data_IF_924763340102
#
_entry.id   IF_924763340102
#
_cell.length_a   1.000
_cell.length_b   1.000
_cell.length_c   1.000
_cell.angle_alpha   90.00
_cell.angle_beta   90.00
_cell.angle_gamma   90.00
#
_symmetry.space_group_name_H-M   'P 1'
#
loop_
_entity.id
_entity.type
_entity.pdbx_description
1 polymer ?
#
# COMPACT_ATOMS: atom_id res chain seq x y z
N UNK A 1 23.79 10.74 3.86
CA UNK A 1 25.14 11.25 4.30
C UNK A 1 24.56 12.98 3.99
N UNK A 2 24.93 13.85 4.77
CA UNK A 2 24.81 15.05 4.57
C UNK A 2 25.00 15.74 3.49
N UNK A 3 24.22 16.45 2.44
CA UNK A 3 25.23 17.00 1.42
C UNK A 3 24.80 18.22 2.05
N UNK A 4 26.07 18.73 2.06
CA UNK A 4 26.16 20.18 1.82
C UNK A 4 26.62 20.90 1.16
N UNK A 5 25.41 21.74 0.79
CA UNK A 5 25.01 22.22 0.14
C UNK A 5 26.07 24.01 -0.67
N UNK A 6 26.30 23.74 -1.73
CA UNK A 6 27.70 24.46 -2.54
C UNK A 6 26.60 25.47 -3.30
N UNK A 7 26.44 26.46 -2.57
CA UNK A 7 25.96 28.12 -3.26
C UNK A 7 26.43 28.70 -3.76
N UNK A 8 27.42 27.83 -4.64
CA UNK A 8 28.53 28.46 -6.02
C UNK A 8 27.86 28.07 -7.09
N UNK A 9 26.97 27.19 -7.46
CA UNK A 9 26.03 26.24 -9.15
C UNK A 9 24.74 27.27 -9.00
N UNK A 10 24.48 28.06 -9.42
CA UNK A 10 22.79 28.55 -9.07
C UNK A 10 22.04 28.82 -10.02
N UNK A 11 21.98 27.48 -10.72
CA UNK A 11 21.08 27.34 -12.05
C UNK A 11 21.01 25.34 -11.76
N UNK A 12 21.45 24.65 -11.27
CA UNK A 12 21.12 23.10 -11.24
C UNK A 12 20.45 23.25 -9.82
N UNK A 13 20.11 23.78 -8.88
CA UNK A 13 20.21 23.80 -7.18
C UNK A 13 18.79 24.46 -7.32
N UNK A 14 17.99 25.38 -8.03
CA UNK A 14 16.87 25.69 -7.95
C UNK A 14 15.66 24.96 -7.65
N UNK A 15 14.49 24.45 -7.45
CA UNK A 15 13.14 24.05 -7.29
C UNK A 15 12.56 24.05 -8.49
N UNK A 16 12.33 23.17 -8.80
CA UNK A 16 11.54 22.84 -10.24
C UNK A 16 10.39 21.85 -9.80
N UNK A 17 8.83 22.09 -9.71
CA UNK A 17 8.03 21.62 -9.53
C UNK A 17 7.79 19.93 -9.95
N UNK A 18 7.79 20.38 -11.62
CA UNK A 18 8.00 19.50 -12.40
C UNK A 18 8.75 18.19 -12.03
N UNK A 19 9.42 18.33 -11.61
CA UNK A 19 10.33 17.01 -11.36
C UNK A 19 9.49 16.36 -10.26
N UNK A 20 8.64 16.72 -9.23
CA UNK A 20 7.96 16.21 -8.09
C UNK A 20 6.76 15.82 -8.28
N UNK A 21 6.03 16.83 -9.46
CA UNK A 21 4.45 16.62 -9.49
C UNK A 21 4.71 14.61 -10.32
N UNK A 22 3.53 14.16 -9.94
CA UNK A 22 3.30 12.92 -10.69
C UNK A 22 2.17 13.10 -11.66
N UNK A 23 1.89 11.99 -12.26
CA UNK A 23 0.80 11.53 -12.66
C UNK A 23 -0.22 10.89 -11.98
N UNK A 24 -1.42 10.97 -12.04
CA UNK A 24 -1.95 10.40 -11.05
C UNK A 24 -1.83 8.61 -11.01
N UNK A 25 -1.89 8.05 -12.33
CA UNK A 25 -0.77 6.83 -12.46
C UNK A 25 0.04 6.60 -11.86
N UNK A 26 1.11 7.26 -12.17
CA UNK A 26 2.64 7.09 -11.52
C UNK A 26 2.34 7.41 -10.13
N UNK A 27 1.73 8.42 -9.33
CA UNK A 27 1.43 8.40 -7.75
C UNK A 27 0.92 7.13 -7.16
N UNK A 28 0.06 6.36 -8.29
CA UNK A 28 -0.67 4.70 -7.63
C UNK A 28 0.26 4.11 -7.72
N UNK A 29 1.31 3.89 -8.90
CA UNK A 29 1.97 3.15 -8.85
C UNK A 29 3.12 3.40 -7.62
N UNK A 30 3.58 4.83 -7.63
CA UNK A 30 4.61 4.75 -6.61
C UNK A 30 4.18 4.52 -4.91
N UNK A 31 2.91 4.51 -4.93
CA UNK A 31 2.32 4.53 -3.31
C UNK A 31 1.94 2.38 -3.47
N UNK A 32 1.89 2.05 -4.81
CA UNK A 32 1.65 0.56 -4.41
C UNK A 32 3.49 0.00 -4.65
N UNK A 33 4.57 0.06 -5.11
CA UNK A 33 5.33 -0.22 -4.94
C UNK A 33 6.80 0.15 -4.50
N UNK A 34 6.49 1.22 -3.56
CA UNK A 34 7.57 1.76 -2.84
C UNK A 34 8.18 0.95 -1.28
N UNK A 35 8.72 0.94 -1.37
CA UNK A 35 9.37 0.06 0.14
C UNK A 35 8.57 0.95 1.63
N UNK A 36 8.70 2.17 1.47
CA UNK A 36 8.15 2.62 2.12
C UNK A 36 7.57 4.22 2.12
N UNK A 37 6.04 4.21 2.13
CA UNK A 37 5.37 5.23 1.58
C UNK A 37 5.15 6.07 2.92
N UNK A 38 5.22 7.05 2.86
CA UNK A 38 4.10 8.21 4.02
C UNK A 38 3.21 9.52 3.09
N UNK A 39 1.98 8.69 3.34
CA UNK A 39 1.03 9.36 2.12
C UNK A 39 0.55 10.89 3.27
N UNK A 40 0.25 11.91 2.60
CA UNK A 40 -0.57 13.08 3.93
C UNK A 40 -1.23 13.76 2.81
N UNK A 41 -2.32 13.94 3.28
CA UNK A 41 -3.24 15.06 2.79
C UNK A 41 -3.20 16.36 3.91
N UNK A 42 -3.27 17.27 2.57
CA UNK A 42 -2.75 18.97 2.82
C UNK A 42 -4.20 19.74 2.51
N UNK A 43 -4.97 18.85 2.78
CA UNK A 43 -6.42 19.60 2.81
C UNK A 43 -6.44 20.15 4.34
N UNK A 44 -7.51 20.68 4.55
CA UNK A 44 -8.25 21.14 6.05
C UNK A 44 -8.80 20.01 6.39
N UNK A 45 -8.58 19.49 7.92
CA UNK A 45 -9.15 18.46 8.48
C UNK A 45 -10.71 18.22 7.87
N UNK A 46 -11.34 19.09 7.91
CA UNK A 46 -12.97 18.58 7.43
C UNK A 46 -13.20 18.01 5.83
N UNK A 47 -11.84 18.12 4.81
CA UNK A 47 -12.10 17.73 3.78
C UNK A 47 -11.87 16.16 4.35
N UNK A 48 -10.49 16.06 5.06
CA UNK A 48 -9.96 15.06 5.41
C UNK A 48 -11.15 13.51 5.64
N UNK A 49 -11.67 14.28 6.83
CA UNK A 49 -13.26 13.17 7.55
C UNK A 49 -14.11 12.87 6.77
N UNK A 50 -14.54 13.93 5.47
CA UNK A 50 -15.36 13.75 4.40
C UNK A 50 -14.83 12.40 3.37
N UNK A 51 -13.69 12.72 3.18
CA UNK A 51 -13.13 11.29 2.22
C UNK A 51 -11.71 11.73 2.21
N UNK A 52 -10.88 10.67 1.97
CA UNK A 52 -9.24 10.93 2.13
C UNK A 52 -8.40 9.49 1.46
N UNK A 53 -7.36 9.28 1.18
CA UNK A 53 -6.76 8.25 0.53
C UNK A 53 -6.74 7.16 1.76
N UNK A 54 -6.96 5.88 1.85
CA UNK A 54 -6.54 4.80 2.25
C UNK A 54 -5.26 4.95 2.86
N UNK A 55 -4.93 5.07 4.56
CA UNK A 55 -3.62 5.73 4.36
C UNK A 55 -2.64 6.84 4.73
N UNK A 56 -4.06 7.72 4.34
CA UNK A 56 -3.22 8.81 4.17
C UNK A 56 -3.33 9.61 5.58
N UNK A 57 -2.02 10.32 6.03
CA UNK A 57 -2.35 11.19 7.35
C UNK A 57 -2.82 12.38 7.03
N UNK A 58 -3.65 12.87 7.89
CA UNK A 58 -3.61 14.91 7.20
C UNK A 58 -2.93 15.49 8.08
N UNK A 59 -2.32 16.28 6.97
CA UNK A 59 -1.14 17.27 7.79
C UNK A 59 -1.49 18.92 6.60
N UNK A 60 -2.56 19.26 7.46
CA UNK A 60 -3.36 20.69 6.88
C UNK A 60 -1.71 21.56 6.42
N UNK A 61 -1.80 22.11 5.62
CA UNK A 61 -0.51 22.80 5.13
C UNK A 61 -0.27 24.24 5.82
N UNK A 62 -1.39 24.56 6.69
CA UNK A 62 -0.71 25.69 7.75
C UNK A 62 -0.04 25.30 8.96
N UNK A 63 -0.05 23.94 9.10
CA UNK A 63 0.62 23.26 9.77
C UNK A 63 1.79 22.07 9.08
N UNK A 64 2.22 22.41 8.24
CA UNK A 64 2.97 21.79 7.63
C UNK A 64 4.62 22.21 7.85
N UNK A 65 5.08 23.78 8.15
CA UNK A 65 5.89 24.00 8.32
C UNK A 65 6.90 23.09 9.53
N UNK A 66 5.40 23.77 10.15
CA UNK A 66 6.23 23.07 11.92
C UNK A 66 5.77 21.56 12.12
N UNK A 67 5.76 20.69 11.41
CA UNK A 67 5.87 19.47 11.63
C UNK A 67 6.96 18.83 11.05
N UNK A 68 7.75 19.78 9.84
CA UNK A 68 9.11 19.00 9.32
C UNK A 68 9.92 18.50 10.17
N UNK A 69 10.38 18.77 11.23
CA UNK A 69 10.89 17.96 11.93
C UNK A 69 10.56 16.52 12.48
N UNK A 70 9.52 16.64 12.43
CA UNK A 70 8.66 15.46 12.76
C UNK A 70 8.46 14.10 11.78
N UNK A 71 8.68 14.81 10.33
CA UNK A 71 8.74 14.28 9.03
C UNK A 71 9.81 13.02 8.86
N UNK A 72 9.28 11.65 7.92
CA UNK A 72 10.35 11.20 8.28
C UNK A 72 11.31 11.01 6.88
N UNK A 73 12.49 11.10 7.64
CA UNK A 73 13.76 11.66 6.45
C UNK A 73 14.31 10.66 5.45
N UNK A 74 13.74 9.38 5.21
CA UNK A 74 13.85 8.04 4.57
C UNK A 74 12.74 7.71 4.20
N UNK A 75 12.72 7.20 3.04
CA UNK A 75 11.43 6.51 1.99
C UNK A 75 10.40 7.67 1.47
N UNK A 76 9.67 7.56 0.20
CA UNK A 76 9.17 7.97 -0.60
C UNK A 76 7.79 8.67 0.15
N UNK A 77 7.79 10.66 -0.16
CA UNK A 77 6.64 10.94 1.13
C UNK A 77 6.03 11.51 -0.26
N UNK A 78 4.15 11.14 -0.61
CA UNK A 78 3.62 11.50 -1.15
C UNK A 78 2.73 12.47 -0.49
N UNK A 79 2.08 13.37 -1.63
CA UNK A 79 1.38 14.71 -0.77
C UNK A 79 0.06 14.53 -1.94
N UNK A 80 -0.77 14.97 -1.23
CA UNK A 80 -1.96 15.68 -1.96
C UNK A 80 -2.68 16.69 -1.54
N UNK A 81 -3.46 17.62 -2.32
CA UNK A 81 -4.54 18.70 -1.72
C UNK A 81 -5.19 18.95 -2.11
N UNK A 82 -5.83 20.17 -1.81
CA UNK A 82 -6.99 20.62 -2.58
C UNK A 82 -7.36 21.61 -4.18
N UNK A 83 -5.60 21.78 -4.38
CA UNK A 83 -5.69 21.95 -6.00
C UNK A 83 -5.33 23.74 -5.30
N UNK A 84 -5.19 24.18 -4.90
CA UNK A 84 -5.21 25.99 -4.30
C UNK A 84 -3.66 26.35 -3.89
N UNK A 85 -2.51 25.39 -4.15
CA UNK A 85 -1.09 25.83 -4.43
C UNK A 85 -0.83 24.64 -3.02
N UNK A 86 -1.45 24.27 -2.07
CA UNK A 86 -1.05 23.50 -0.86
C UNK A 86 0.38 22.62 -1.11
N UNK A 87 0.05 21.67 -2.23
CA UNK A 87 1.45 20.52 -2.64
C UNK A 87 2.92 21.18 -2.97
N UNK A 88 2.73 22.28 -3.92
CA UNK A 88 3.53 23.31 -4.55
C UNK A 88 4.45 23.89 -3.01
N UNK A 89 3.80 24.45 -2.43
CA UNK A 89 4.25 25.12 -1.28
C UNK A 89 4.75 24.23 -0.06
N UNK A 90 3.97 22.90 0.06
CA UNK A 90 4.45 21.61 0.95
C UNK A 90 5.83 20.93 0.17
N UNK A 91 6.14 20.90 -0.95
CA UNK A 91 7.04 20.51 -1.56
C UNK A 91 8.57 21.31 -1.84
N UNK A 92 8.24 22.75 -2.09
CA UNK A 92 9.07 23.91 -1.88
C UNK A 92 9.80 23.37 -0.59
N UNK A 93 9.07 23.79 0.62
CA UNK A 93 9.34 23.32 2.29
C UNK A 93 10.25 22.14 2.41
N UNK A 94 9.89 20.98 1.60
CA UNK A 94 10.54 20.17 1.86
C UNK A 94 11.85 19.66 1.22
N UNK A 95 12.29 20.52 -0.07
CA UNK A 95 13.44 20.67 -0.69
C UNK A 95 13.94 21.50 0.34
N UNK A 96 13.72 23.01 0.59
CA UNK A 96 14.38 23.90 1.62
C UNK A 96 15.03 23.07 2.40
N UNK A 97 14.32 22.15 3.44
CA UNK A 97 14.72 21.41 4.22
C UNK A 97 15.67 19.96 3.96
N UNK A 98 15.74 19.67 2.65
CA UNK A 98 16.87 18.88 2.04
C UNK A 98 16.21 17.34 1.88
N UNK A 99 15.21 16.97 1.90
CA UNK A 99 14.69 16.02 1.38
C UNK A 99 14.84 15.95 0.05
N UNK A 100 15.16 14.82 -0.09
CA UNK A 100 15.13 14.57 -1.79
C UNK A 100 14.22 13.52 -2.17
N UNK A 101 13.39 12.89 -1.68
CA UNK A 101 12.25 11.75 -1.98
C UNK A 101 11.13 11.90 -1.97
N UNK A 102 10.03 13.17 -2.42
CA UNK A 102 8.93 13.28 -1.86
C UNK A 102 8.65 13.73 -3.56
N UNK A 103 7.05 13.48 -3.58
CA UNK A 103 6.23 13.26 -4.59
C UNK A 103 5.02 13.91 -4.62
N UNK A 104 4.08 14.88 -5.56
CA UNK A 104 2.80 15.16 -5.05
C UNK A 104 1.70 15.45 -6.36
N UNK A 105 0.38 15.18 -6.01
CA UNK A 105 -1.04 14.72 -6.89
C UNK A 105 -1.43 16.45 -6.48
N UNK A 106 -1.78 17.81 -7.24
CA UNK A 106 -2.27 19.07 -6.76
C UNK A 106 -3.52 18.95 -6.12
N UNK A 107 -4.77 17.95 -6.79
CA UNK A 107 -5.80 17.93 -6.28
C UNK A 107 -5.92 16.55 -5.78
N UNK A 108 -7.28 16.63 -4.95
CA UNK A 108 -7.72 15.51 -4.18
C UNK A 108 -8.44 14.49 -5.54
N UNK A 109 -9.43 15.17 -5.85
CA UNK A 109 -10.20 14.54 -7.06
C UNK A 109 -9.88 13.82 -8.41
N UNK A 110 -8.81 14.71 -8.85
CA UNK A 110 -8.03 14.22 -9.83
C UNK A 110 -7.67 12.54 -9.53
N UNK A 111 -7.05 12.06 -8.08
CA UNK A 111 -7.06 10.86 -7.65
C UNK A 111 -7.92 9.76 -7.85
N UNK A 112 -9.36 10.21 -8.39
CA UNK A 112 -10.46 9.26 -8.67
C UNK A 112 -10.87 9.30 -10.18
N UNK A 113 -11.13 10.91 -10.61
CA UNK A 113 -11.57 11.34 -11.88
C UNK A 113 -10.67 11.02 -12.95
N UNK A 114 -9.15 10.66 -12.45
CA UNK A 114 -8.25 10.27 -13.41
C UNK A 114 -8.12 8.67 -14.20
N UNK A 115 -8.39 7.98 -13.13
CA UNK A 115 -8.53 6.59 -12.98
C UNK A 115 -9.31 5.86 -13.58
N UNK A 116 -8.59 5.20 -14.72
CA UNK A 116 -9.12 4.98 -16.15
C UNK A 116 -9.06 3.04 -16.23
N UNK A 117 -8.66 2.63 -17.28
CA UNK A 117 -8.94 1.19 -17.91
C UNK A 117 -7.86 1.01 -18.02
N UNK A 118 -6.62 1.83 -17.73
CA UNK A 118 -5.23 2.04 -18.10
C UNK A 118 -4.33 1.39 -17.07
N UNK A 119 -4.99 1.30 -15.96
CA UNK A 119 -4.71 1.12 -14.59
C UNK A 119 -4.68 -0.17 -14.31
N UNK A 120 -5.26 -1.21 -14.91
CA UNK A 120 -5.40 -2.56 -14.77
C UNK A 120 -5.32 -3.34 -16.26
N UNK A 121 -4.80 -4.62 -16.32
CA UNK A 121 -4.56 -5.09 -17.01
C UNK A 121 -5.35 -6.44 -17.02
N UNK A 122 -5.64 -7.52 -18.28
CA UNK A 122 -6.11 -8.83 -18.80
C UNK A 122 -5.19 -9.76 -19.17
N UNK A 123 -4.93 -10.79 -18.70
CA UNK A 123 -4.20 -11.68 -19.30
C UNK A 123 -5.06 -12.40 -21.14
N UNK A 124 -3.86 -12.75 -21.74
CA UNK A 124 -5.15 -13.33 -22.97
C UNK A 124 -6.06 -14.30 -22.56
N UNK A 125 -5.28 -15.14 -21.81
CA UNK A 125 -5.86 -16.69 -20.97
C UNK A 125 -7.18 -16.22 -20.54
N UNK A 126 -7.01 -15.20 -19.19
CA UNK A 126 -8.37 -14.71 -18.69
C UNK A 126 -9.46 -13.72 -19.96
N UNK A 127 -8.30 -13.26 -20.26
CA UNK A 127 -9.91 -12.53 -21.71
C UNK A 127 -10.57 -13.48 -22.43
N UNK A 128 -10.18 -14.81 -22.80
CA UNK A 128 -10.79 -15.99 -23.27
C UNK A 128 -12.07 -16.00 -22.87
N UNK A 129 -11.10 -16.35 -21.28
CA UNK A 129 -12.41 -17.42 -20.12
C UNK A 129 -13.49 -16.56 -19.66
N UNK A 130 -13.56 -14.73 -19.98
CA UNK A 130 -14.55 -14.14 -19.28
C UNK A 130 -15.17 -13.62 -20.53
N UNK A 131 -14.54 -13.64 -21.75
CA UNK A 131 -15.74 -13.75 -23.21
C UNK A 131 -16.53 -14.84 -23.09
N UNK A 132 -16.30 -15.84 -23.07
CA UNK A 132 -16.53 -16.73 -23.16
C UNK A 132 -18.03 -16.63 -22.69
N UNK A 133 -19.18 -16.83 -23.32
CA UNK A 133 -20.94 -16.87 -22.74
C UNK A 133 -20.75 -17.33 -21.29
N UNK A 134 -21.18 -16.38 -20.43
CA UNK A 134 -21.52 -16.60 -19.13
C UNK A 134 -23.21 -15.97 -18.97
N UNK A 135 -24.41 -16.62 -18.82
CA UNK A 135 -25.56 -16.31 -18.53
C UNK A 135 -25.55 -15.42 -17.64
N UNK A 136 -24.84 -15.15 -16.73
CA UNK A 136 -24.58 -15.09 -15.29
C UNK A 136 -24.01 -13.30 -15.49
N UNK A 137 -23.91 -12.84 -16.67
CA UNK A 137 -22.85 -10.75 -16.12
C UNK A 137 -23.37 -10.36 -17.53
N UNK A 138 -24.91 -10.56 -16.96
CA UNK A 138 -26.09 -9.55 -17.65
C UNK A 138 -25.17 -7.74 -17.65
N UNK A 139 -24.87 -7.22 -16.40
CA UNK A 139 -24.28 -6.07 -17.07
C UNK A 139 -22.54 -5.89 -16.66
N UNK A 140 -21.94 -6.88 -16.51
CA UNK A 140 -20.68 -7.01 -16.71
C UNK A 140 -20.09 -7.14 -15.68
N UNK A 141 -18.57 -7.17 -15.23
CA UNK A 141 -18.17 -7.82 -14.40
C UNK A 141 -18.12 -7.04 -12.96
N UNK A 142 -17.79 -7.41 -11.92
CA UNK A 142 -17.22 -6.10 -10.33
C UNK A 142 -16.03 -6.78 -10.35
N UNK A 143 -14.70 -6.10 -10.53
CA UNK A 143 -13.62 -5.92 -9.60
C UNK A 143 -14.13 -5.69 -8.53
N UNK A 144 -13.83 -6.78 -7.39
CA UNK A 144 -13.80 -6.06 -6.18
C UNK A 144 -12.84 -6.05 -5.31
N UNK A 145 -12.41 -5.64 -4.31
CA UNK A 145 -11.03 -5.53 -3.36
C UNK A 145 -11.64 -5.29 -2.15
N UNK A 146 -11.63 -6.37 -0.65
CA UNK A 146 -11.49 -6.65 0.32
C UNK A 146 -10.81 -5.69 0.68
N UNK A 147 -10.92 -4.63 1.14
CA UNK A 147 -9.48 -3.85 2.12
C UNK A 147 -9.03 -4.55 3.85
N UNK A 148 -8.23 -5.13 4.02
CA UNK A 148 -7.46 -5.73 5.31
C UNK A 148 -6.37 -5.11 5.59
N UNK A 149 -6.44 -4.02 5.00
CA UNK A 149 -5.32 -2.78 5.87
C UNK A 149 -5.75 -1.43 4.54
N UNK A 150 -4.77 -0.36 5.32
CA UNK A 150 -4.90 0.99 3.75
C UNK A 150 -4.27 0.52 3.06
N UNK A 151 -3.11 -0.54 2.68
CA UNK A 151 -2.26 -0.47 1.78
C UNK A 151 -2.58 -2.25 1.18
N UNK A 152 -3.13 -3.09 1.89
CA UNK A 152 -3.68 -4.40 1.67
C UNK A 152 -5.47 -4.78 1.42
N UNK A 153 -5.46 -5.60 0.43
CA UNK A 153 -7.01 -5.86 0.39
C UNK A 153 -6.57 -7.23 -0.36
N UNK A 154 -7.74 -8.29 -0.54
CA UNK A 154 -7.87 -9.56 -0.79
C UNK A 154 -8.91 -8.98 -2.34
N UNK A 155 -7.87 -9.23 -3.81
CA UNK A 155 -9.28 -9.03 -4.94
C UNK A 155 -9.84 -10.07 -5.52
N UNK A 156 -10.83 -9.61 -6.01
CA UNK A 156 -11.82 -10.73 -6.66
C UNK A 156 -12.64 -10.29 -7.88
N UNK A 157 -13.17 -11.24 -8.69
CA UNK A 157 -13.55 -10.56 -10.08
C UNK A 157 -15.27 -11.46 -9.84
N UNK A 158 -16.05 -10.83 -9.90
CA UNK A 158 -17.19 -11.83 -9.96
C UNK A 158 -18.55 -10.91 -11.45
N UNK A 159 -19.52 -11.97 -11.95
CA UNK A 159 -20.27 -11.73 -12.71
C UNK A 159 -20.85 -10.51 -11.64
N UNK A 160 -21.71 -9.10 -12.53
CA UNK A 160 -22.48 -8.46 -11.74
C UNK A 160 -23.95 -8.47 -12.68
N UNK A 161 -25.07 -8.99 -12.01
CA UNK A 161 -25.86 -8.66 -12.32
C UNK A 161 -27.43 -7.97 -12.09
N UNK A 162 -26.71 -7.06 -10.63
CA UNK A 162 -28.22 -6.09 -10.27
C UNK A 162 -27.17 -4.74 -11.24
N UNK A 163 -28.34 -3.70 -11.05
CA UNK A 163 -28.13 -2.65 -12.26
C UNK A 163 -27.91 -1.71 -11.24
N UNK A 164 -28.06 -1.74 -9.49
CA UNK A 164 -27.31 -0.48 -8.91
C UNK A 164 -25.90 -0.41 -9.10
N UNK A 165 -25.80 0.54 -9.74
CA UNK A 165 -24.65 0.88 -10.21
C UNK A 165 -24.01 2.49 -9.27
N UNK A 166 -24.72 3.17 -8.83
CA UNK A 166 -24.78 4.79 -8.13
C UNK A 166 -23.25 5.07 -7.87
N UNK A 167 -23.07 4.15 -7.28
CA UNK A 167 -21.55 4.40 -6.75
C UNK A 167 -20.44 3.62 -7.44
N UNK A 168 -20.48 3.23 -8.34
CA UNK A 168 -19.51 2.80 -9.03
C UNK A 168 -18.69 3.16 -10.13
N UNK A 169 -17.98 3.07 -10.63
CA UNK A 169 -17.03 3.55 -12.01
C UNK A 169 -16.93 2.50 -12.25
N UNK A 170 -17.39 2.63 -14.01
CA UNK A 170 -17.42 2.08 -15.10
C UNK A 170 -15.91 2.09 -15.48
N UNK A 171 -15.76 0.95 -16.70
CA UNK A 171 -14.71 0.65 -17.12
C UNK A 171 -14.81 -0.31 -18.63
N UNK A 172 -14.41 0.08 -19.73
CA UNK A 172 -14.72 -0.49 -20.70
C UNK A 172 -13.17 -1.05 -21.38
N UNK A 173 -13.17 -2.20 -21.00
CA UNK A 173 -11.78 -2.59 -21.55
C UNK A 173 -11.44 -3.80 -22.51
N UNK A 174 -10.81 -3.84 -23.68
CA UNK A 174 -11.17 -4.99 -24.86
C UNK A 174 -12.60 -5.53 -24.98
N UNK A 175 -13.70 -4.71 -25.25
CA UNK A 175 -15.03 -4.61 -25.17
C UNK A 175 -15.70 -5.63 -23.70
N UNK A 176 -15.05 -5.42 -22.86
CA UNK A 176 -15.58 -5.80 -21.59
C UNK A 176 -15.93 -4.91 -20.45
N UNK A 177 -17.15 -4.73 -19.86
CA UNK A 177 -17.62 -4.13 -19.01
C UNK A 177 -17.04 -3.76 -17.84
N UNK A 178 -16.25 -3.83 -16.91
CA UNK A 178 -15.75 -3.14 -15.83
C UNK A 178 -16.72 -2.93 -14.75
N UNK A 179 -16.75 -3.20 -13.64
CA UNK A 179 -17.43 -2.39 -12.47
C UNK A 179 -16.51 -2.32 -11.45
N UNK A 180 -16.17 -1.07 -10.29
CA UNK A 180 -15.18 -0.96 -9.48
C UNK A 180 -16.05 -0.29 -8.31
N UNK A 181 -16.22 -0.06 -6.80
CA UNK A 181 -16.98 0.65 -6.50
C UNK A 181 -15.47 1.89 -6.09
N UNK A 182 -16.25 3.07 -6.09
CA UNK A 182 -15.91 4.17 -6.30
C UNK A 182 -14.59 4.45 -5.09
N UNK A 183 -15.03 4.22 -3.85
CA UNK A 183 -14.04 3.79 -2.87
C UNK A 183 -12.80 2.85 -2.92
N UNK A 184 -13.25 1.91 -3.81
CA UNK A 184 -11.79 1.43 -4.40
C UNK A 184 -10.74 1.62 -5.34
N UNK A 185 -11.18 2.88 -5.82
CA UNK A 185 -10.25 3.10 -7.06
C UNK A 185 -9.00 3.43 -6.84
N UNK A 186 -8.23 4.01 -5.59
CA UNK A 186 -7.27 3.83 -4.67
C UNK A 186 -6.56 2.44 -4.64
N UNK A 187 -7.16 1.24 -5.22
CA UNK A 187 -6.59 0.01 -4.80
C UNK A 187 -6.13 -0.73 -6.44
N UNK A 188 -6.73 0.25 -8.01
CA UNK A 188 -7.02 -0.78 -8.83
C UNK A 188 -5.84 -0.64 -9.67
N UNK A 189 -4.61 0.09 -9.63
CA UNK A 189 -3.33 0.43 -9.90
C UNK A 189 -2.58 -0.50 -10.31
N UNK A 190 -1.90 -1.12 -11.34
CA UNK A 190 -1.10 -2.26 -11.26
C UNK A 190 -1.79 -3.64 -10.98
N UNK A 191 -3.13 -3.69 -10.94
CA UNK A 191 -4.04 -4.82 -11.21
C UNK A 191 -4.04 -5.84 -12.56
N UNK A 192 -3.87 -6.98 -12.13
CA UNK A 192 -3.92 -7.93 -13.35
C UNK A 192 -5.07 -8.98 -12.83
N UNK A 193 -5.70 -9.25 -14.08
CA UNK A 193 -6.46 -10.35 -14.08
C UNK A 193 -5.96 -11.65 -15.13
N UNK A 194 -5.79 -12.65 -14.31
CA UNK A 194 -4.92 -13.60 -14.89
C UNK A 194 -5.80 -14.97 -14.61
N UNK A 195 -5.17 -16.41 -15.27
CA UNK A 195 -5.28 -17.35 -14.95
C UNK A 195 -4.51 -17.95 -13.51
N UNK A 196 -4.85 -18.07 -12.59
CA UNK A 196 -4.33 -19.09 -11.64
C UNK A 196 -3.82 -20.40 -12.36
N UNK A 197 -1.99 -20.58 -12.23
CA UNK A 197 -1.42 -21.75 -12.74
C UNK A 197 -2.20 -23.10 -12.41
N UNK A 198 -2.19 -23.10 -11.51
CA UNK A 198 -2.72 -24.13 -10.39
C UNK A 198 -4.33 -24.72 -10.88
N UNK A 199 -5.45 -23.95 -10.67
CA UNK A 199 -6.16 -24.35 -10.88
C UNK A 199 -7.23 -24.06 -12.24
N UNK A 200 -6.43 -23.44 -13.09
CA UNK A 200 -6.88 -22.67 -14.46
C UNK A 200 -7.73 -21.79 -14.11
N UNK A 201 -8.31 -21.54 -12.89
CA UNK A 201 -9.44 -20.16 -12.32
C UNK A 201 -8.60 -18.98 -12.95
N UNK A 202 -9.77 -18.06 -12.87
CA UNK A 202 -9.85 -16.79 -13.10
C UNK A 202 -8.75 -16.52 -11.16
N UNK A 203 -7.97 -15.44 -11.60
CA UNK A 203 -7.68 -14.78 -10.51
C UNK A 203 -7.31 -13.29 -10.78
N UNK A 204 -7.36 -12.72 -9.47
CA UNK A 204 -7.65 -10.90 -9.60
C UNK A 204 -6.05 -11.01 -8.87
N UNK A 205 -5.50 -10.40 -9.22
CA UNK A 205 -3.47 -10.35 -8.22
C UNK A 205 -3.26 -8.32 -7.89
N UNK A 206 -3.20 -8.04 -7.58
CA UNK A 206 -2.37 -6.72 -7.30
C UNK A 206 -0.51 -6.75 -6.61
N UNK A 207 0.62 -6.92 -7.71
CA UNK A 207 1.63 -7.11 -7.03
C UNK A 207 2.13 -5.82 -6.10
N UNK A 208 1.68 -5.57 -4.73
CA UNK A 208 2.29 -4.41 -3.71
C UNK A 208 1.20 -4.02 -2.97
N UNK A 209 -0.17 -3.94 -3.47
CA UNK A 209 -1.52 -3.99 -3.21
C UNK A 209 -2.57 -5.81 -2.53
N UNK A 210 -2.57 -6.87 -3.06
CA UNK A 210 -2.87 -7.94 -2.77
C UNK A 210 -2.08 -8.61 -1.39
N UNK A 211 -3.28 -8.85 -0.99
CA UNK A 211 -3.06 -10.26 -0.32
C UNK A 211 -3.02 -11.61 -1.20
N UNK A 212 -2.22 -12.24 -1.85
CA UNK A 212 -2.38 -13.49 -2.95
C UNK A 212 -3.53 -14.28 -1.79
N UNK A 213 -3.64 -15.42 -2.77
CA UNK A 213 -4.11 -16.88 -2.36
C UNK A 213 -2.49 -17.54 -1.63
N UNK A 214 -2.47 -17.85 -0.60
CA UNK A 214 -1.55 -18.53 -0.10
C UNK A 214 -0.84 -19.78 -1.01
N UNK A 215 0.46 -19.29 -1.39
CA UNK A 215 0.54 -20.62 -2.27
C UNK A 215 1.81 -21.27 -1.57
N UNK A 216 2.18 -22.48 -2.42
CA UNK A 216 3.09 -23.64 -2.06
C UNK A 216 2.71 -24.37 -0.72
N UNK A 217 4.05 -24.82 0.04
CA UNK A 217 3.92 -25.79 1.14
C UNK A 217 3.92 -24.83 2.41
N UNK A 218 3.38 -25.42 3.11
CA UNK A 218 3.10 -24.78 4.83
C UNK A 218 4.11 -23.54 5.17
N UNK A 219 5.48 -23.71 5.28
CA UNK A 219 6.24 -22.48 5.44
C UNK A 219 6.44 -21.65 4.22
N UNK A 220 6.04 -21.63 3.27
CA UNK A 220 5.99 -20.45 2.01
C UNK A 220 4.51 -19.90 2.14
N UNK A 221 3.57 -20.39 2.62
CA UNK A 221 2.69 -19.83 3.04
C UNK A 221 2.52 -19.14 4.26
N UNK A 222 3.72 -19.23 5.68
CA UNK A 222 3.83 -18.91 6.47
C UNK A 222 4.97 -17.56 6.47
N UNK A 223 5.85 -18.21 4.76
CA UNK A 223 6.87 -17.09 4.50
C UNK A 223 5.58 -15.60 4.01
N UNK A 224 5.01 -16.03 3.16
CA UNK A 224 4.08 -15.07 2.31
C UNK A 224 3.23 -14.05 3.37
N UNK A 225 2.91 -14.37 4.25
CA UNK A 225 1.95 -14.10 5.54
C UNK A 225 2.93 -13.20 5.85
N UNK A 226 4.05 -13.06 6.63
CA UNK A 226 5.18 -12.30 7.12
C UNK A 226 5.49 -11.58 6.24
N UNK A 227 6.14 -11.87 4.83
CA UNK A 227 6.48 -10.67 4.05
C UNK A 227 5.17 -9.80 3.55
N UNK A 228 4.21 -10.36 2.93
CA UNK A 228 2.83 -9.88 2.55
C UNK A 228 2.23 -8.58 3.60
N UNK A 229 1.99 -9.27 4.93
CA UNK A 229 1.37 -8.86 6.01
C UNK A 229 1.82 -8.20 7.10
N UNK A 230 2.57 -9.32 7.68
CA UNK A 230 3.14 -8.76 9.18
C UNK A 230 4.39 -7.73 9.06
N UNK A 231 5.40 -7.73 8.44
CA UNK A 231 6.40 -6.97 8.36
C UNK A 231 6.11 -5.73 7.85
N UNK A 232 5.19 -5.47 6.58
CA UNK A 232 4.76 -4.09 6.45
C UNK A 232 4.58 -3.09 7.82
N UNK A 233 3.61 -3.76 8.87
CA UNK A 233 2.49 -3.62 9.97
C UNK A 233 4.00 -3.11 11.41
N UNK A 234 4.73 -3.91 11.28
CA UNK A 234 5.84 -4.35 12.03
C UNK A 234 7.03 -3.27 12.06
N UNK A 235 7.00 -3.10 10.65
CA UNK A 235 7.91 -1.86 9.72
C UNK A 235 8.09 -0.54 10.15
N UNK A 236 6.49 0.03 10.19
CA UNK A 236 5.98 1.19 11.37
C UNK A 236 6.44 1.47 12.42
N UNK A 237 7.05 0.49 13.09
CA UNK A 237 7.58 0.46 14.58
C UNK A 237 9.40 -0.31 14.56
N UNK A 238 9.79 0.51 13.35
CA UNK A 238 11.07 0.43 13.07
C UNK A 238 11.69 -1.34 13.17
N UNK A 239 10.67 -2.60 13.28
CA UNK A 239 10.61 -3.83 13.62
C UNK A 239 10.97 -4.71 12.39
N UNK A 240 11.27 -5.74 12.35
CA UNK A 240 11.35 -6.86 11.73
C UNK A 240 10.77 -8.52 11.82
N UNK A 241 10.22 -8.85 11.44
CA UNK A 241 9.71 -10.39 11.90
C UNK A 241 10.26 -11.64 11.09
N UNK A 242 11.15 -12.25 11.26
CA UNK A 242 11.75 -13.76 10.42
C UNK A 242 11.11 -14.68 10.95
N UNK A 243 11.28 -15.77 9.61
CA UNK A 243 10.75 -17.10 10.04
C UNK A 243 12.19 -17.63 10.33
N UNK A 244 12.20 -18.36 11.77
CA UNK A 244 13.08 -19.21 12.13
C UNK A 244 13.11 -20.74 12.16
N UNK A 245 12.16 -21.76 12.14
CA UNK A 245 11.91 -22.78 12.11
C UNK A 245 10.27 -22.80 12.24
N UNK A 246 9.83 -24.00 11.54
CA UNK A 246 8.41 -25.00 11.60
C UNK A 246 9.01 -26.32 12.74
N UNK A 247 7.87 -26.31 13.64
CA UNK A 247 8.44 -27.80 13.79
C UNK A 247 6.38 -28.21 14.41
N UNK A 248 6.44 -29.27 14.25
CA UNK A 248 5.07 -29.47 13.79
C UNK A 248 3.79 -29.00 14.29
N UNK A 249 3.64 -27.85 13.03
CA UNK A 249 2.58 -26.60 12.47
C UNK A 249 2.90 -26.01 13.68
N UNK A 250 3.72 -25.70 14.58
CA UNK A 250 4.24 -24.29 15.44
C UNK A 250 5.61 -23.91 15.04
N UNK A 251 4.82 -22.35 14.35
CA UNK A 251 5.37 -21.63 13.99
C UNK A 251 6.99 -20.82 15.03
N UNK A 252 8.48 -20.69 14.83
CA UNK A 252 8.91 -20.06 15.94
C UNK A 252 9.38 -18.90 14.81
N UNK A 253 9.32 -17.98 15.45
CA UNK A 253 9.94 -15.42 15.11
C UNK A 253 10.68 -15.60 15.22
N UNK A 254 11.19 -15.07 14.77
CA UNK A 254 12.34 -13.83 15.16
C UNK A 254 12.10 -12.67 15.11
N UNK A 255 12.11 -11.69 16.21
CA UNK A 255 11.62 -10.15 15.95
C UNK A 255 13.79 -9.41 16.21
N UNK A 256 13.20 -8.89 15.06
CA UNK A 256 14.69 -7.96 14.93
C UNK A 256 14.39 -6.34 14.76
N UNK A 257 15.46 -5.32 14.99
CA UNK A 257 15.30 -3.97 15.06
C UNK A 257 14.59 -3.46 16.34
N UNK A 258 14.04 -2.33 15.73
CA UNK A 258 12.98 -1.98 16.77
C UNK A 258 12.34 -3.19 18.11
N UNK A 259 12.01 -3.88 17.36
CA UNK A 259 11.26 -5.22 18.41
C UNK A 259 12.59 -5.73 19.09
N UNK A 260 13.81 -5.67 18.85
CA UNK A 260 14.79 -6.99 19.54
C UNK A 260 14.74 -6.31 20.83
N UNK A 261 14.91 -4.92 21.04
CA UNK A 261 15.96 -4.77 22.02
C UNK A 261 15.29 -3.97 23.51
N UNK A 262 14.15 -4.64 23.52
CA UNK A 262 13.18 -4.95 24.53
C UNK A 262 12.01 -5.55 25.09
N UNK A 263 12.22 -6.87 26.00
CA UNK A 263 11.56 -8.28 26.44
C UNK A 263 9.67 -7.67 26.71
N UNK A 264 9.44 -6.05 26.59
CA UNK A 264 8.60 -5.85 26.90
C UNK A 264 7.67 -5.20 25.82
N UNK A 265 8.73 -5.38 24.52
CA UNK A 265 8.13 -4.97 23.10
C UNK A 265 7.17 -5.84 22.67
N UNK A 266 5.84 -5.93 22.59
CA UNK A 266 5.04 -5.23 23.07
C UNK A 266 3.48 -6.33 23.50
N UNK A 267 3.41 -6.84 24.13
CA UNK A 267 2.54 -7.99 24.30
C UNK A 267 1.00 -8.07 23.32
N UNK A 268 0.65 -6.29 23.37
CA UNK A 268 -0.27 -5.84 21.67
C UNK A 268 0.52 -6.13 20.46
N UNK A 269 1.72 -5.79 20.13
CA UNK A 269 2.29 -6.62 18.87
C UNK A 269 2.44 -8.04 18.73
N UNK A 270 2.89 -8.55 19.67
CA UNK A 270 3.03 -9.91 19.49
C UNK A 270 1.64 -10.59 19.04
N UNK A 271 0.47 -10.21 20.05
CA UNK A 271 -0.74 -10.92 19.73
C UNK A 271 -1.25 -10.16 18.67
N UNK A 272 -1.03 -9.07 17.98
CA UNK A 272 -1.28 -8.54 16.19
C UNK A 272 -0.32 -9.42 15.43
N UNK A 273 0.79 -9.70 15.36
CA UNK A 273 1.63 -10.92 14.63
C UNK A 273 0.84 -12.04 14.59
N UNK A 274 0.13 -12.45 16.23
CA UNK A 274 -0.29 -14.10 16.27
C UNK A 274 -2.10 -14.12 15.91
N UNK A 275 -2.69 -13.39 16.24
CA UNK A 275 -3.77 -13.15 15.53
C UNK A 275 -3.90 -13.13 13.73
N UNK A 276 -3.24 -11.68 13.34
CA UNK A 276 -2.94 -12.16 11.57
C UNK A 276 -2.40 -13.33 11.16
N UNK A 277 -1.26 -13.85 11.69
CA UNK A 277 -0.79 -14.94 11.23
C UNK A 277 -1.56 -16.17 11.07
N UNK A 278 -2.76 -16.49 12.30
CA UNK A 278 -4.00 -17.55 12.41
C UNK A 278 -4.44 -17.25 11.49
N UNK A 279 -5.16 -15.64 11.27
CA UNK A 279 -6.39 -15.71 10.29
C UNK A 279 -6.08 -16.42 8.85
N UNK A 280 -4.62 -15.76 9.05
CA UNK A 280 -4.23 -16.07 7.77
C UNK A 280 -4.10 -17.57 7.03
N UNK A 281 -2.86 -18.02 7.97
CA UNK A 281 -2.57 -19.48 8.00
C UNK A 281 -3.61 -19.90 8.86
N UNK A 282 -4.61 -21.06 8.55
CA UNK A 282 -5.25 -21.73 9.81
C UNK A 282 -4.91 -22.48 10.76
N UNK A 283 -4.43 -23.38 9.43
CA UNK A 283 -3.13 -24.55 9.71
C UNK A 283 -1.81 -24.78 11.24
N UNK A 284 -1.50 -23.28 11.64
CA UNK A 284 -0.57 -22.79 12.39
C UNK A 284 -1.40 -23.40 13.40
N UNK A 285 -0.37 -24.33 14.60
CA UNK A 285 -0.82 -24.58 15.89
C UNK A 285 -0.65 -23.38 16.85
N UNK A 286 0.68 -23.00 16.90
CA UNK A 286 1.35 -21.78 17.96
C UNK A 286 2.27 -21.31 17.24
N UNK A 287 2.66 -20.50 18.18
CA UNK A 287 3.72 -19.43 17.73
C UNK A 287 4.56 -18.94 18.76
N UNK A 288 5.45 -19.33 18.44
CA UNK A 288 6.72 -18.76 19.35
C UNK A 288 7.85 -17.58 19.07
N UNK A 289 8.29 -17.08 20.00
CA UNK A 289 9.27 -16.21 19.97
C UNK A 289 10.77 -16.90 20.25
N UNK A 290 11.36 -16.96 19.28
CA UNK A 290 12.72 -17.03 19.27
C UNK A 290 13.93 -16.27 19.37
N UNK A 291 13.62 -15.35 19.60
CA UNK A 291 14.62 -13.71 20.01
C UNK A 291 15.37 -14.08 21.17
N UNK A 292 16.29 -13.96 20.94
CA UNK A 292 16.88 -13.43 22.41
C UNK A 292 17.37 -12.02 22.74
N UNK A 293 16.53 -11.62 23.51
CA UNK A 293 16.13 -10.44 23.41
C UNK A 293 16.88 -9.45 25.02
N UNK A 294 17.99 -10.71 25.15
CA UNK A 294 18.97 -10.17 26.01
C UNK A 294 20.04 -9.74 25.47
N UNK A 295 20.53 -9.62 24.02
CA UNK A 295 21.98 -9.56 23.47
C UNK A 295 21.51 -8.62 21.94
N UNK A 296 20.55 -8.28 22.15
CA UNK A 296 20.20 -6.49 21.98
C UNK A 296 21.01 -5.46 22.69
N UNK A 297 22.10 -4.87 21.82
CA UNK A 297 22.69 -3.39 22.29
C UNK A 297 21.61 -2.41 22.05
N UNK A 298 21.09 -1.81 23.44
CA UNK A 298 19.78 -0.71 23.22
C UNK A 298 20.22 0.28 22.29
N UNK A 299 19.40 0.90 21.26
CA UNK A 299 19.57 1.56 20.36
C UNK A 299 19.29 3.05 20.36
N UNK A 300 18.13 3.23 21.90
CA UNK A 300 17.75 3.79 22.55
C UNK A 300 18.14 4.91 23.50
N UNK A 301 19.24 4.58 23.95
CA UNK A 301 20.16 5.01 25.15
C UNK A 301 21.78 5.36 24.75
N UNK A 302 21.85 6.32 24.25
CA UNK A 302 23.59 7.04 24.49
C UNK A 302 23.60 8.54 23.87
#
# INVERSE_FOLDING_TARGET
MFKFKDLSNTEDELFRPENYQLSVKDFFAKRRTAKRVYLFDLRGAGDYEISHLPGAHNLPIEHFENSIYQMPFTGDILLYGGGQGETLTAAEILYDNGFDTFYYVDRFLDLYEQVDESFFTISPEALKKIQSPHEDASVGWLLAVEPKSPTKGVYTLRPLNDDDTEQMQRFEKEGIIFWMDFSLLPFLEGTEIQIDEDTGEIEVVNEGLGIGKLRGNFEDRVRQVLDEQVNPMVASHGGVVTLSRIENGEVFLRFGGGCQGCGMVDVTLKQGVEVMMKESVPDIVAIHDATDHDSGSNPYYR
#
